data_IF_166654225750
#
_entry.id   IF_166654225750
#
_cell.length_a   1.000
_cell.length_b   1.000
_cell.length_c   1.000
_cell.angle_alpha   90.00
_cell.angle_beta   90.00
_cell.angle_gamma   90.00
#
_symmetry.space_group_name_H-M   'P 1'
#
loop_
_entity.id
_entity.type
_entity.pdbx_description
1 polymer ?
#
# COMPACT_ATOMS: atom_id res chain seq x y z
N UNK A 1 41.85 -22.21 10.68
CA UNK A 1 41.16 -21.81 12.34
C UNK A 1 39.70 -21.53 12.04
N UNK A 2 38.39 -21.66 13.07
CA UNK A 2 37.15 -21.73 12.56
C UNK A 2 37.06 -20.47 12.18
N UNK A 3 37.64 -19.68 12.59
CA UNK A 3 37.63 -17.94 12.80
C UNK A 3 38.15 -17.66 11.33
N UNK A 4 38.67 -18.08 10.55
CA UNK A 4 39.69 -17.97 8.86
C UNK A 4 38.93 -18.52 7.91
N UNK A 5 37.92 -19.31 8.19
CA UNK A 5 37.23 -19.96 7.69
C UNK A 5 35.83 -19.45 7.38
N UNK A 6 35.37 -18.96 8.28
CA UNK A 6 33.88 -17.73 8.35
C UNK A 6 34.65 -16.44 7.93
N UNK A 7 36.01 -15.98 7.74
CA UNK A 7 36.47 -14.72 7.40
C UNK A 7 36.23 -15.07 5.63
N UNK A 8 37.27 -15.94 5.16
CA UNK A 8 37.08 -16.76 3.80
C UNK A 8 35.55 -16.54 3.25
N UNK A 9 34.25 -17.28 3.75
CA UNK A 9 33.01 -17.03 3.36
C UNK A 9 32.38 -15.88 3.10
N UNK A 10 32.68 -15.14 4.79
CA UNK A 10 32.45 -12.98 4.27
C UNK A 10 32.60 -12.55 2.84
N UNK A 11 34.51 -13.12 2.51
CA UNK A 11 34.80 -12.18 1.54
C UNK A 11 34.39 -12.72 0.27
N UNK A 12 33.50 -13.96 0.22
CA UNK A 12 33.31 -14.64 -1.36
C UNK A 12 32.31 -15.00 -1.79
N UNK A 13 31.60 -15.26 -0.54
CA UNK A 13 29.89 -15.27 -0.42
C UNK A 13 28.68 -13.96 0.18
N UNK A 14 28.56 -13.13 -0.70
CA UNK A 14 27.53 -11.94 -0.04
C UNK A 14 26.47 -12.22 0.61
N UNK A 15 25.70 -13.50 0.39
CA UNK A 15 25.19 -14.23 1.00
C UNK A 15 25.57 -14.97 2.51
N UNK A 16 26.46 -14.94 3.04
CA UNK A 16 27.24 -15.12 4.66
C UNK A 16 26.12 -15.68 5.06
N UNK A 17 25.92 -16.54 5.83
CA UNK A 17 25.00 -16.53 7.29
C UNK A 17 25.78 -15.75 8.07
N UNK A 18 26.82 -15.52 8.08
CA UNK A 18 27.58 -14.92 9.34
C UNK A 18 27.65 -13.36 9.13
N UNK A 19 27.87 -12.45 10.18
CA UNK A 19 28.35 -11.11 9.85
C UNK A 19 29.68 -10.73 11.32
N UNK A 20 30.29 -10.11 10.63
CA UNK A 20 31.12 -9.50 11.55
C UNK A 20 30.92 -8.81 12.58
N UNK A 21 31.17 -8.37 13.62
CA UNK A 21 30.41 -8.08 14.93
C UNK A 21 31.75 -7.05 15.46
N UNK A 22 32.95 -7.45 15.07
CA UNK A 22 34.15 -6.74 16.05
C UNK A 22 35.35 -7.70 15.32
N UNK A 23 36.73 -6.98 16.03
CA UNK A 23 37.62 -7.98 15.68
C UNK A 23 37.84 -9.51 16.19
N UNK A 24 37.80 -9.76 15.09
CA UNK A 24 37.79 -11.52 15.60
C UNK A 24 36.57 -11.90 15.74
N UNK A 25 34.98 -11.75 16.09
CA UNK A 25 34.27 -11.59 16.59
C UNK A 25 33.02 -12.08 15.47
N UNK A 26 32.11 -13.25 15.22
CA UNK A 26 31.16 -13.40 14.10
C UNK A 26 29.72 -13.34 15.00
N UNK A 27 29.02 -13.42 14.40
CA UNK A 27 27.41 -13.49 14.53
C UNK A 27 26.55 -14.23 13.19
N UNK A 28 25.65 -14.94 13.55
CA UNK A 28 25.01 -15.39 12.67
C UNK A 28 24.06 -13.94 12.15
N UNK A 29 23.32 -13.78 11.09
CA UNK A 29 22.80 -13.08 10.62
C UNK A 29 21.37 -13.12 11.08
N UNK A 30 20.93 -12.76 12.04
CA UNK A 30 19.42 -12.98 12.12
C UNK A 30 18.52 -12.70 11.17
N UNK A 31 18.18 -14.05 10.21
CA UNK A 31 17.11 -13.60 9.23
C UNK A 31 15.86 -12.97 9.49
N UNK A 32 15.61 -11.74 9.28
CA UNK A 32 14.42 -10.86 9.21
C UNK A 32 13.43 -12.02 8.50
N UNK A 33 12.99 -13.34 9.38
CA UNK A 33 12.24 -14.73 8.43
C UNK A 33 10.82 -14.63 8.29
N UNK A 34 10.63 -13.55 8.15
CA UNK A 34 8.96 -13.11 7.18
C UNK A 34 8.94 -12.73 6.21
N UNK A 35 9.61 -12.08 5.60
CA UNK A 35 9.32 -11.35 4.52
C UNK A 35 9.96 -12.60 3.04
N UNK A 36 10.96 -13.23 3.75
CA UNK A 36 11.32 -14.95 2.46
C UNK A 36 10.74 -15.89 2.45
N UNK A 37 9.98 -15.92 3.48
CA UNK A 37 8.83 -17.24 3.53
C UNK A 37 7.77 -16.81 2.74
N UNK A 38 7.23 -15.62 2.85
CA UNK A 38 6.05 -15.29 1.94
C UNK A 38 5.86 -15.58 0.54
N UNK A 39 7.29 -14.80 0.22
CA UNK A 39 7.40 -14.44 -1.55
C UNK A 39 7.66 -15.40 -2.12
N UNK A 40 8.62 -16.54 -1.54
CA UNK A 40 8.83 -18.06 -1.97
C UNK A 40 7.61 -18.63 -1.65
N UNK A 41 6.67 -18.44 -1.01
CA UNK A 41 5.25 -19.26 -1.20
C UNK A 41 4.41 -19.12 -2.03
N UNK A 42 4.66 -17.13 -2.72
CA UNK A 42 3.88 -16.62 -3.38
C UNK A 42 4.28 -17.06 -4.80
N UNK A 43 5.71 -17.44 -5.14
CA UNK A 43 6.13 -17.59 -6.29
C UNK A 43 5.58 -18.80 -6.84
N UNK A 44 5.92 -19.62 -5.73
CA UNK A 44 5.60 -21.01 -5.91
C UNK A 44 4.01 -21.31 -6.41
N UNK A 45 3.00 -20.40 -5.83
CA UNK A 45 1.88 -20.73 -5.66
C UNK A 45 1.51 -20.29 -7.57
N UNK A 46 2.23 -19.24 -7.82
CA UNK A 46 2.21 -18.27 -8.95
C UNK A 46 2.55 -19.79 -10.14
N UNK A 47 3.51 -19.87 -9.81
CA UNK A 47 4.00 -21.71 -11.10
C UNK A 47 2.91 -22.63 -10.87
N UNK A 48 2.16 -22.74 -9.68
CA UNK A 48 1.46 -23.65 -9.72
C UNK A 48 0.22 -23.31 -10.43
N UNK A 49 -0.29 -22.04 -10.37
CA UNK A 49 -1.49 -21.76 -11.63
C UNK A 49 -1.09 -21.46 -13.01
N UNK A 50 0.61 -20.96 -13.20
CA UNK A 50 0.81 -20.70 -14.75
C UNK A 50 0.66 -22.27 -15.19
N UNK A 51 1.21 -23.20 -14.64
CA UNK A 51 0.98 -24.65 -15.15
C UNK A 51 -0.57 -25.10 -15.35
N UNK A 52 -1.30 -24.94 -14.36
CA UNK A 52 -2.91 -25.42 -14.55
C UNK A 52 -3.34 -24.08 -15.53
N UNK A 53 -3.21 -23.07 -16.06
CA UNK A 53 -3.27 -21.90 -17.18
C UNK A 53 -3.07 -22.76 -18.19
N UNK A 54 -1.72 -23.24 -17.99
CA UNK A 54 -1.04 -24.01 -19.65
C UNK A 54 -1.84 -24.92 -19.84
N UNK A 55 -2.37 -25.64 -19.26
CA UNK A 55 -3.28 -27.20 -19.53
C UNK A 55 -4.37 -26.50 -19.87
N UNK A 56 -5.16 -25.98 -19.24
CA UNK A 56 -6.77 -25.46 -19.67
C UNK A 56 -6.65 -24.71 -20.92
N UNK A 57 -5.47 -23.93 -21.62
CA UNK A 57 -5.37 -23.67 -23.32
C UNK A 57 -5.30 -24.71 -23.76
N UNK A 58 -4.27 -25.97 -23.25
CA UNK A 58 -4.12 -26.46 -24.07
C UNK A 58 -5.00 -27.47 -24.00
N UNK A 59 -6.39 -27.39 -23.48
CA UNK A 59 -7.79 -28.34 -23.70
C UNK A 59 -8.61 -27.68 -24.18
N UNK A 60 -8.71 -26.27 -24.32
CA UNK A 60 -9.49 -25.54 -24.84
C UNK A 60 -9.96 -25.71 -26.39
N UNK A 61 -10.79 -25.50 -27.05
CA UNK A 61 -11.43 -25.62 -28.51
C UNK A 61 -10.87 -24.68 -29.19
N UNK A 62 -10.74 -25.00 -30.42
CA UNK A 62 -9.86 -23.71 -31.09
C UNK A 62 -10.85 -22.62 -31.29
N UNK A 63 -11.76 -22.48 -31.50
CA UNK A 63 -12.30 -21.37 -31.42
C UNK A 63 -12.97 -20.43 -30.31
N UNK A 64 -12.62 -21.49 -29.05
CA UNK A 64 -12.39 -20.68 -28.02
C UNK A 64 -11.87 -19.91 -27.68
N UNK A 65 -9.79 -20.83 -28.24
CA UNK A 65 -8.87 -20.30 -27.83
C UNK A 65 -8.53 -18.99 -28.50
N UNK A 66 -9.01 -18.92 -29.81
CA UNK A 66 -9.08 -17.65 -30.66
C UNK A 66 -10.09 -16.59 -29.96
N UNK A 67 -11.06 -16.80 -29.58
CA UNK A 67 -11.81 -15.46 -28.55
C UNK A 67 -10.69 -15.46 -27.73
N UNK A 68 -10.28 -16.06 -26.53
CA UNK A 68 -9.14 -15.53 -25.64
C UNK A 68 -8.50 -14.63 -26.76
N UNK A 69 -7.67 -15.26 -27.11
CA UNK A 69 -6.93 -14.47 -28.03
C UNK A 69 -7.45 -12.75 -28.38
N UNK A 70 -8.24 -13.07 -28.86
CA UNK A 70 -9.09 -11.32 -29.14
C UNK A 70 -9.31 -10.67 -28.41
N UNK A 71 -9.77 -11.17 -26.91
CA UNK A 71 -9.92 -10.85 -25.41
C UNK A 71 -8.11 -10.23 -25.30
N UNK A 72 -6.94 -10.60 -25.25
CA UNK A 72 -5.88 -10.40 -25.10
C UNK A 72 -5.53 -8.97 -25.99
N UNK A 73 -5.79 -9.55 -27.39
CA UNK A 73 -5.08 -8.17 -28.13
C UNK A 73 -6.70 -6.84 -27.45
N UNK A 74 -7.71 -7.34 -27.20
CA UNK A 74 -8.48 -5.79 -26.61
C UNK A 74 -7.51 -5.37 -25.08
N UNK A 75 -7.37 -6.21 -24.77
CA UNK A 75 -6.46 -5.52 -23.68
C UNK A 75 -5.31 -5.03 -23.51
N UNK A 76 -4.78 -5.38 -24.85
CA UNK A 76 -3.40 -4.85 -25.20
C UNK A 76 -3.79 -3.50 -25.82
N UNK A 77 -4.94 -2.88 -26.41
CA UNK A 77 -5.05 -2.04 -26.30
C UNK A 77 -5.67 -1.93 -28.13
N UNK A 78 -5.42 -3.35 -28.34
CA UNK A 78 -6.01 -3.26 -29.77
C UNK A 78 -7.42 -2.88 -29.69
N UNK A 79 -8.20 -2.35 -30.70
CA UNK A 79 -9.06 -1.84 -31.60
C UNK A 79 -9.87 -2.69 -32.80
N UNK A 80 -10.85 -2.98 -32.88
CA UNK A 80 -11.40 -3.77 -34.06
C UNK A 80 -11.30 -5.02 -34.41
N UNK A 81 -11.06 -5.22 -33.20
CA UNK A 81 -10.78 -7.19 -33.12
C UNK A 81 -11.54 -7.93 -33.76
N UNK A 82 -11.56 -8.61 -34.68
CA UNK A 82 -12.15 -9.75 -35.24
C UNK A 82 -12.08 -11.28 -35.06
N UNK A 83 -12.49 -12.13 -34.73
CA UNK A 83 -12.48 -13.38 -35.12
C UNK A 83 -13.14 -13.88 -36.43
N UNK A 84 -12.01 -14.36 -37.31
CA UNK A 84 -12.53 -15.04 -38.55
C UNK A 84 -13.03 -16.38 -38.92
N UNK A 85 -13.93 -16.97 -38.26
CA UNK A 85 -15.03 -17.93 -38.13
C UNK A 85 -15.28 -19.09 -39.70
N UNK A 86 -14.27 -18.78 -40.50
CA UNK A 86 -14.75 -19.66 -41.82
C UNK A 86 -13.48 -20.06 -42.32
N UNK A 87 -13.84 -21.49 -42.77
CA UNK A 87 -12.76 -22.33 -43.50
C UNK A 87 -12.87 -21.58 -45.10
N UNK A 88 -11.22 -21.35 -45.28
CA UNK A 88 -11.50 -20.93 -46.41
C UNK A 88 -10.42 -18.98 -45.98
N UNK A 89 -10.05 -18.57 -45.16
CA UNK A 89 -9.49 -17.36 -44.83
C UNK A 89 -8.19 -17.27 -44.68
N UNK A 90 -7.62 -18.63 -45.28
CA UNK A 90 -6.08 -18.55 -45.72
C UNK A 90 -4.85 -18.56 -44.38
N UNK A 91 -5.54 -19.02 -43.22
CA UNK A 91 -4.68 -18.94 -41.45
C UNK A 91 -4.33 -17.72 -41.10
N UNK A 92 -5.54 -16.46 -41.29
CA UNK A 92 -5.59 -15.73 -40.46
C UNK A 92 -6.76 -16.17 -39.62
N UNK A 93 -6.51 -16.03 -38.39
CA UNK A 93 -7.64 -16.07 -37.25
C UNK A 93 -8.08 -15.05 -36.53
N UNK A 94 -7.72 -14.46 -36.41
CA UNK A 94 -7.93 -12.49 -35.85
C UNK A 94 -7.82 -11.57 -36.86
N UNK A 95 -8.46 -10.65 -36.74
CA UNK A 95 -7.74 -9.06 -37.45
C UNK A 95 -8.17 -7.98 -36.13
N UNK A 96 -7.02 -6.99 -36.46
CA UNK A 96 -6.89 -6.05 -35.01
C UNK A 96 -6.55 -4.67 -35.84
N UNK A 97 -6.78 -3.62 -35.08
CA UNK A 97 -5.83 -2.39 -35.68
C UNK A 97 -5.34 -1.82 -34.34
N UNK A 98 -4.35 -1.63 -33.94
CA UNK A 98 -3.46 -0.99 -32.96
C UNK A 98 -3.68 0.76 -33.34
N UNK A 99 -3.80 1.32 -32.59
CA UNK A 99 -4.00 2.90 -32.85
C UNK A 99 -3.01 3.51 -31.97
N UNK A 100 -1.67 4.27 -32.29
CA UNK A 100 -0.51 5.07 -31.42
C UNK A 100 -0.83 6.39 -31.59
N UNK A 101 -0.96 6.69 -30.25
CA UNK A 101 -1.25 8.44 -29.95
C UNK A 101 -2.81 8.88 -30.80
N UNK A 102 -3.71 8.23 -30.95
CA UNK A 102 -4.63 8.70 -31.95
C UNK A 102 -4.09 9.01 -33.64
N UNK A 103 -2.88 9.11 -34.18
CA UNK A 103 -1.96 9.84 -35.26
C UNK A 103 -2.24 8.31 -36.16
N UNK A 104 -1.72 7.17 -35.87
CA UNK A 104 -1.42 6.51 -36.29
C UNK A 104 -2.09 5.57 -36.64
N UNK A 105 -1.90 4.16 -37.25
CA UNK A 105 -3.08 2.76 -37.07
C UNK A 105 -2.20 1.74 -37.83
N UNK A 106 -1.74 0.61 -37.40
CA UNK A 106 -1.53 -0.34 -37.64
C UNK A 106 -2.17 -1.63 -37.87
N UNK A 107 -2.72 -1.68 -39.10
CA UNK A 107 -3.70 -3.25 -39.03
C UNK A 107 -2.60 -4.30 -38.95
N UNK A 108 -3.30 -5.03 -38.20
CA UNK A 108 -2.74 -6.50 -37.77
C UNK A 108 -3.54 -7.86 -38.15
N UNK A 109 -3.14 -8.67 -38.95
CA UNK A 109 -3.16 -9.82 -39.12
C UNK A 109 -2.44 -11.01 -38.02
N UNK A 110 -3.33 -12.14 -37.63
CA UNK A 110 -2.94 -12.47 -36.71
C UNK A 110 -3.44 -13.66 -36.94
N UNK A 111 -2.24 -15.22 -36.46
CA UNK A 111 -2.72 -16.19 -36.44
C UNK A 111 -2.20 -17.21 -35.06
N UNK A 112 -3.37 -18.00 -34.75
CA UNK A 112 -3.09 -18.63 -33.51
C UNK A 112 -3.35 -19.87 -33.68
N UNK A 113 -2.16 -20.45 -33.36
CA UNK A 113 -2.01 -21.78 -33.24
C UNK A 113 -1.82 -22.81 -31.53
N UNK A 114 -2.78 -23.87 -31.48
CA UNK A 114 -2.59 -24.33 -30.04
C UNK A 114 -2.10 -25.64 -30.45
N UNK A 115 -0.91 -25.39 -30.14
CA UNK A 115 -0.13 -26.87 -30.29
C UNK A 115 0.16 -27.18 -28.57
N UNK A 116 0.52 -28.68 -28.63
CA UNK A 116 1.18 -29.25 -27.54
C UNK A 116 2.78 -29.16 -27.78
N UNK A 117 3.27 -28.76 -26.50
CA UNK A 117 4.93 -28.22 -26.13
C UNK A 117 5.85 -29.42 -26.83
N UNK A 118 6.41 -28.79 -28.21
CA UNK A 118 7.73 -29.79 -28.79
C UNK A 118 7.03 -30.35 -30.45
N UNK A 119 5.52 -29.92 -30.29
CA UNK A 119 5.11 -29.39 -31.71
C UNK A 119 5.56 -28.14 -32.07
N UNK A 120 6.57 -27.51 -32.59
CA UNK A 120 7.00 -26.35 -33.14
C UNK A 120 6.36 -25.28 -34.03
N UNK A 121 6.29 -24.31 -34.20
CA UNK A 121 5.80 -23.93 -34.98
C UNK A 121 6.89 -23.18 -36.39
N UNK A 122 6.72 -23.89 -37.81
CA UNK A 122 7.48 -23.98 -38.33
C UNK A 122 7.53 -22.38 -39.64
N UNK A 123 9.00 -22.43 -40.31
CA UNK A 123 8.78 -21.07 -41.48
C UNK A 123 7.24 -21.11 -42.08
N UNK A 124 6.71 -22.20 -42.57
CA UNK A 124 5.56 -22.77 -43.64
C UNK A 124 4.28 -22.04 -42.99
N UNK A 125 3.95 -21.84 -41.96
CA UNK A 125 3.07 -21.07 -41.27
C UNK A 125 3.17 -19.62 -41.44
N UNK A 126 4.28 -18.98 -40.94
CA UNK A 126 4.88 -17.61 -40.98
C UNK A 126 4.14 -17.18 -42.72
N UNK A 127 4.97 -18.30 -43.89
CA UNK A 127 5.01 -17.66 -45.30
C UNK A 127 3.73 -17.70 -45.79
N UNK A 128 2.41 -18.53 -44.80
CA UNK A 128 1.53 -18.72 -45.35
C UNK A 128 0.43 -17.74 -44.58
N UNK A 129 0.57 -17.17 -43.23
CA UNK A 129 0.51 -15.78 -42.78
C UNK A 129 0.84 -14.39 -43.87
N UNK A 130 1.58 -14.70 -44.13
CA UNK A 130 2.43 -13.77 -44.87
C UNK A 130 2.01 -13.27 -46.32
N UNK A 131 1.51 -14.56 -46.88
CA UNK A 131 1.11 -15.15 -48.33
C UNK A 131 -1.05 -14.45 -48.40
N UNK A 132 -1.42 -14.05 -46.97
CA UNK A 132 -2.81 -14.07 -46.77
C UNK A 132 -2.72 -12.65 -46.87
N UNK A 133 -1.87 -11.98 -46.09
CA UNK A 133 -1.47 -10.46 -45.57
C UNK A 133 -1.75 -9.50 -46.58
N UNK A 134 -2.44 -8.02 -46.39
CA UNK A 134 -2.34 -7.28 -47.33
C UNK A 134 -1.13 -6.23 -47.02
N UNK A 135 -0.92 -5.36 -48.49
CA UNK A 135 0.46 -4.85 -48.13
C UNK A 135 0.40 -3.98 -47.09
N UNK A 136 -0.38 -3.19 -46.52
CA UNK A 136 -0.48 -2.10 -45.36
C UNK A 136 -0.68 -2.93 -43.95
N UNK A 137 -0.80 -4.13 -44.08
CA UNK A 137 -0.81 -4.99 -42.65
C UNK A 137 0.51 -5.41 -42.45
N UNK A 138 0.49 -6.01 -40.91
CA UNK A 138 1.30 -6.74 -40.16
C UNK A 138 0.82 -8.07 -39.78
N UNK A 139 2.42 -8.57 -38.86
CA UNK A 139 1.67 -10.50 -39.30
C UNK A 139 1.85 -10.09 -37.32
N UNK A 140 1.14 -11.35 -37.19
CA UNK A 140 1.04 -11.64 -35.70
C UNK A 140 0.78 -13.14 -35.42
N UNK A 141 1.75 -14.17 -34.64
CA UNK A 141 1.79 -15.30 -34.25
C UNK A 141 1.51 -15.90 -32.90
N UNK A 142 0.58 -15.98 -32.84
CA UNK A 142 0.44 -16.35 -31.36
C UNK A 142 0.38 -17.78 -31.60
N UNK A 143 1.35 -18.59 -30.02
CA UNK A 143 1.01 -20.00 -29.76
C UNK A 143 0.92 -20.68 -28.67
N UNK A 144 0.36 -21.99 -28.05
CA UNK A 144 0.99 -22.21 -26.63
C UNK A 144 2.64 -23.26 -26.47
N UNK A 145 2.98 -22.98 -27.90
CA UNK A 145 4.05 -24.13 -28.57
C UNK A 145 5.71 -23.02 -28.45
N UNK A 146 6.37 -23.75 -28.59
CA UNK A 146 7.66 -22.90 -29.80
C UNK A 146 7.55 -22.44 -30.47
N UNK A 147 8.53 -21.65 -30.83
CA UNK A 147 9.05 -21.71 -32.82
C UNK A 147 10.37 -22.14 -33.39
N UNK A 148 10.38 -22.97 -34.42
CA UNK A 148 11.30 -23.31 -34.71
C UNK A 148 12.29 -22.68 -35.26
N UNK A 149 13.30 -22.72 -35.32
CA UNK A 149 14.67 -21.48 -35.64
C UNK A 149 14.77 -21.29 -37.40
N UNK A 150 13.65 -21.89 -38.41
CA UNK A 150 13.18 -21.48 -39.06
C UNK A 150 12.33 -20.67 -39.45
N UNK A 151 11.09 -20.92 -38.65
CA UNK A 151 10.20 -20.09 -37.97
C UNK A 151 10.59 -18.73 -37.78
N UNK A 152 11.78 -18.67 -37.01
CA UNK A 152 12.45 -17.35 -36.65
C UNK A 152 13.00 -16.41 -37.21
N UNK A 153 13.59 -16.94 -38.55
CA UNK A 153 14.24 -16.77 -39.34
C UNK A 153 13.26 -16.16 -40.32
N UNK A 154 12.41 -16.75 -40.74
CA UNK A 154 11.08 -16.60 -41.86
C UNK A 154 10.53 -15.14 -41.26
N UNK A 155 10.33 -15.14 -40.06
CA UNK A 155 9.09 -14.11 -39.59
C UNK A 155 10.29 -12.56 -39.39
N UNK A 156 11.62 -12.66 -39.41
CA UNK A 156 12.47 -11.94 -39.32
C UNK A 156 13.19 -11.62 -40.58
N UNK A 157 12.55 -12.24 -42.24
CA UNK A 157 13.52 -12.46 -43.13
C UNK A 157 13.29 -10.65 -43.97
N UNK A 158 14.23 -10.06 -44.34
CA UNK A 158 14.82 -8.62 -44.74
C UNK A 158 13.94 -8.53 -45.96
N UNK A 159 13.34 -7.75 -45.80
CA UNK A 159 12.50 -7.14 -47.18
C UNK A 159 10.98 -8.10 -47.51
N UNK A 160 10.68 -8.38 -46.15
CA UNK A 160 9.57 -9.21 -46.34
C UNK A 160 8.61 -8.29 -45.12
N UNK A 161 7.31 -8.76 -45.08
CA UNK A 161 6.74 -8.07 -44.20
C UNK A 161 6.52 -8.42 -42.87
N UNK A 162 7.23 -8.02 -42.06
CA UNK A 162 7.30 -7.98 -40.35
C UNK A 162 5.97 -8.68 -39.51
N UNK A 163 6.44 -10.30 -39.03
CA UNK A 163 5.88 -10.80 -38.43
C UNK A 163 6.25 -10.76 -37.21
N UNK A 164 5.46 -10.74 -36.14
CA UNK A 164 5.82 -10.48 -34.44
C UNK A 164 5.59 -12.22 -33.82
N UNK A 165 6.05 -12.92 -33.23
CA UNK A 165 6.12 -14.26 -32.75
C UNK A 165 5.38 -13.65 -30.93
N UNK A 166 4.44 -14.97 -30.36
CA UNK A 166 4.49 -14.91 -29.56
C UNK A 166 4.26 -15.97 -28.63
N UNK A 167 5.13 -16.76 -28.14
CA UNK A 167 5.59 -18.05 -27.73
C UNK A 167 4.29 -18.58 -26.70
N UNK A 168 4.35 -19.44 -26.17
CA UNK A 168 3.86 -20.43 -25.24
C UNK A 168 3.89 -19.80 -23.44
N UNK A 169 4.75 -19.23 -23.41
CA UNK A 169 5.62 -18.83 -22.11
C UNK A 169 5.17 -17.09 -22.05
N UNK A 170 5.88 -16.61 -23.30
CA UNK A 170 5.56 -15.00 -23.53
C UNK A 170 3.72 -14.79 -22.86
N UNK A 171 2.93 -15.82 -24.05
CA UNK A 171 1.70 -16.15 -24.01
C UNK A 171 1.24 -15.94 -22.41
N UNK A 172 1.29 -16.82 -21.76
CA UNK A 172 0.70 -16.89 -20.64
C UNK A 172 1.72 -15.96 -19.54
N UNK A 173 3.23 -14.95 -19.59
CA UNK A 173 2.92 -13.88 -19.01
C UNK A 173 2.10 -12.53 -19.53
N UNK A 174 1.56 -12.59 -20.10
CA UNK A 174 0.63 -11.08 -21.34
C UNK A 174 -0.93 -11.74 -20.69
N UNK A 175 -1.23 -12.70 -20.21
CA UNK A 175 -2.14 -13.25 -19.67
C UNK A 175 -2.36 -13.15 -18.31
N UNK A 176 -1.36 -13.06 -17.67
CA UNK A 176 -1.27 -12.82 -15.99
C UNK A 176 -0.98 -11.40 -15.79
N UNK A 177 0.08 -10.72 -16.63
CA UNK A 177 -0.19 -9.20 -16.54
C UNK A 177 -1.67 -8.72 -17.00
N UNK A 178 -2.39 -8.87 -17.75
CA UNK A 178 -3.79 -8.58 -18.24
C UNK A 178 -4.58 -9.51 -17.18
N UNK A 179 -4.48 -10.20 -16.11
CA UNK A 179 -5.60 -10.94 -15.47
C UNK A 179 -6.67 -11.48 -16.34
N UNK A 180 -6.05 -12.28 -17.27
CA UNK A 180 -6.94 -13.37 -18.03
C UNK A 180 -7.26 -14.38 -17.16
N UNK A 181 -7.85 -14.95 -17.59
CA UNK A 181 -8.10 -16.63 -16.66
C UNK A 181 -7.39 -16.79 -15.80
N UNK A 182 -6.96 -15.65 -15.16
CA UNK A 182 -6.10 -15.48 -13.44
C UNK A 182 -6.97 -14.71 -12.35
N UNK A 183 -6.95 -13.97 -11.76
CA UNK A 183 -7.08 -12.94 -10.49
C UNK A 183 -5.87 -12.74 -9.99
N UNK A 184 -5.50 -11.49 -9.19
CA UNK A 184 -4.51 -11.20 -8.53
C UNK A 184 -5.51 -11.28 -6.95
N UNK A 185 -4.76 -12.03 -6.01
CA UNK A 185 -5.52 -11.89 -5.11
C UNK A 185 -5.22 -10.98 -4.00
N UNK A 186 -5.75 -9.92 -2.82
CA UNK A 186 -5.54 -8.62 -2.04
C UNK A 186 -5.30 -9.12 -0.48
N UNK A 187 -4.72 -10.36 -0.33
CA UNK A 187 -4.96 -10.61 1.32
C UNK A 187 -4.46 -9.37 2.23
N UNK A 188 -5.52 -8.68 3.10
CA UNK A 188 -4.68 -8.03 3.73
C UNK A 188 -3.99 -8.79 5.20
N UNK A 189 -2.56 -7.84 5.50
CA UNK A 189 -1.38 -8.45 6.08
C UNK A 189 -1.65 -7.23 7.75
N UNK A 190 -2.35 -7.56 8.74
CA UNK A 190 -2.66 -6.89 9.88
C UNK A 190 -0.95 -6.91 10.29
N UNK A 191 -0.51 -6.23 10.40
CA UNK A 191 0.54 -5.84 11.64
C UNK A 191 0.17 -5.12 12.46
N UNK A 192 0.22 -5.37 14.12
CA UNK A 192 0.49 -4.97 14.90
C UNK A 192 0.73 -3.48 14.92
N UNK A 193 -0.07 -2.00 15.66
CA UNK A 193 0.41 -0.98 15.67
C UNK A 193 0.65 -0.97 17.30
N UNK A 194 1.99 -0.58 16.99
CA UNK A 194 2.19 -0.36 18.67
C UNK A 194 2.20 1.25 19.32
N UNK A 195 2.10 1.68 17.99
CA UNK A 195 2.04 3.50 18.78
C UNK A 195 0.88 3.70 18.80
N UNK A 196 -0.37 2.73 18.48
CA UNK A 196 -1.58 3.26 18.93
C UNK A 196 -1.74 2.91 20.54
N UNK A 197 -0.98 1.88 20.81
CA UNK A 197 -0.66 1.40 22.23
C UNK A 197 0.11 2.11 23.10
N UNK A 198 1.01 3.30 22.42
CA UNK A 198 1.83 4.34 23.14
C UNK A 198 0.89 5.00 23.59
N UNK A 199 0.27 4.78 25.12
CA UNK A 199 -0.20 6.13 26.11
C UNK A 199 0.52 6.74 26.46
N UNK A 200 0.44 8.10 26.17
CA UNK A 200 1.40 8.92 27.28
C UNK A 200 1.15 8.63 28.71
N UNK A 201 2.11 7.80 29.01
CA UNK A 201 2.14 7.61 30.39
C UNK A 201 2.58 8.69 31.31
N UNK A 202 2.17 9.10 32.60
CA UNK A 202 2.58 10.31 33.33
C UNK A 202 4.33 10.02 33.61
N UNK A 203 5.06 8.64 32.97
CA UNK A 203 6.16 8.82 33.52
C UNK A 203 7.17 8.65 32.33
N UNK A 204 6.71 8.39 31.18
CA UNK A 204 7.68 8.78 30.15
C UNK A 204 7.96 10.23 29.98
N UNK A 205 8.99 10.49 30.53
CA UNK A 205 9.66 11.58 30.90
C UNK A 205 10.79 11.99 29.00
N UNK A 206 10.16 11.10 27.93
CA UNK A 206 10.82 11.45 26.56
C UNK A 206 10.29 13.04 25.80
N UNK A 207 10.03 13.40 26.97
CA UNK A 207 10.42 14.94 25.58
C UNK A 207 11.85 15.36 24.93
N UNK A 208 11.24 15.72 23.68
CA UNK A 208 12.24 16.11 23.19
C UNK A 208 12.94 17.01 23.39
N UNK A 209 13.73 17.93 22.75
CA UNK A 209 15.16 18.90 23.53
C UNK A 209 13.67 20.20 23.31
N UNK A 210 12.94 20.48 23.27
CA UNK A 210 11.53 21.29 22.94
C UNK A 210 10.61 21.32 24.12
N UNK A 211 10.79 20.02 25.04
CA UNK A 211 9.44 19.91 25.89
C UNK A 211 8.51 19.21 25.59
N UNK A 212 7.86 19.19 24.54
CA UNK A 212 6.62 18.82 23.79
C UNK A 212 6.39 17.26 24.18
N UNK A 213 5.72 16.68 23.94
CA UNK A 213 4.90 15.39 24.16
C UNK A 213 4.78 14.39 22.86
N UNK A 214 5.26 13.34 22.86
CA UNK A 214 5.44 12.86 20.81
C UNK A 214 3.57 12.17 21.03
N UNK A 215 3.35 11.47 22.24
CA UNK A 215 1.97 10.76 22.22
C UNK A 215 0.72 11.46 22.68
N UNK A 216 0.07 11.58 21.45
CA UNK A 216 -1.28 12.07 21.58
C UNK A 216 -2.39 10.90 21.52
N UNK A 217 -3.58 11.40 22.63
CA UNK A 217 -4.82 9.70 22.37
C UNK A 217 -5.99 10.57 22.31
N UNK A 218 -6.86 10.19 21.81
CA UNK A 218 -7.83 10.28 21.04
C UNK A 218 -9.20 10.50 22.96
N UNK A 219 -10.32 10.48 22.61
CA UNK A 219 -11.11 11.11 23.68
C UNK A 219 -12.25 9.83 23.69
N UNK A 220 -13.33 9.23 24.51
CA UNK A 220 -14.77 8.57 23.89
C UNK A 220 -15.87 9.93 23.60
N UNK A 221 -16.38 8.77 22.56
CA UNK A 221 -18.06 9.88 22.17
C UNK A 221 -17.44 10.00 20.39
N UNK A 222 -16.70 9.58 19.93
CA UNK A 222 -16.24 9.04 18.35
C UNK A 222 -15.36 10.38 17.87
N UNK A 223 -15.89 10.18 16.65
CA UNK A 223 -14.14 11.12 15.84
C UNK A 223 -14.68 12.41 16.17
N UNK A 224 -15.99 13.50 16.37
CA UNK A 224 -16.29 14.65 16.21
C UNK A 224 -17.00 15.36 18.04
N UNK A 225 -16.06 14.43 18.59
CA UNK A 225 -16.68 14.69 20.54
C UNK A 225 -15.59 15.32 21.44
N UNK A 226 -14.13 15.19 20.45
CA UNK A 226 -12.95 14.85 21.54
C UNK A 226 -13.25 16.25 22.50
N UNK A 227 -13.21 17.81 21.77
CA UNK A 227 -13.36 18.99 23.06
C UNK A 227 -14.77 18.81 23.83
N UNK A 228 -15.66 18.44 22.84
CA UNK A 228 -17.08 18.40 23.90
C UNK A 228 -16.49 17.47 25.30
N UNK A 229 -15.87 16.23 24.92
CA UNK A 229 -15.63 15.39 25.65
C UNK A 229 -14.60 15.66 26.90
N UNK A 230 -13.54 16.63 26.32
CA UNK A 230 -12.83 17.11 27.40
C UNK A 230 -13.60 18.07 27.80
N UNK A 231 -14.39 19.07 27.87
CA UNK A 231 -14.86 20.40 28.33
C UNK A 231 -15.68 19.29 29.65
N UNK A 232 -16.00 18.29 29.57
CA UNK A 232 -16.84 17.83 30.33
C UNK A 232 -15.79 17.46 31.96
N UNK A 233 -15.01 16.54 31.15
CA UNK A 233 -13.77 15.89 32.61
C UNK A 233 -13.17 17.02 32.96
N UNK A 234 -13.14 18.37 32.17
CA UNK A 234 -12.70 19.61 33.15
C UNK A 234 -13.66 20.25 34.31
N UNK A 235 -14.99 20.31 33.39
CA UNK A 235 -16.06 20.65 34.42
C UNK A 235 -16.48 19.51 35.85
N UNK A 236 -16.07 18.40 35.43
CA UNK A 236 -15.74 17.21 36.40
C UNK A 236 -14.66 17.32 37.31
N UNK A 237 -13.39 17.90 36.86
CA UNK A 237 -12.41 17.81 38.03
C UNK A 237 -12.29 19.77 38.21
N UNK A 238 -13.09 20.13 37.93
CA UNK A 238 -13.44 21.58 38.81
C UNK A 238 -14.45 21.89 39.62
N UNK A 239 -15.19 20.57 39.85
CA UNK A 239 -16.48 20.70 40.76
C UNK A 239 -15.63 19.80 42.40
N UNK A 240 -14.88 18.71 41.46
CA UNK A 240 -14.44 17.93 42.61
C UNK A 240 -13.32 17.02 42.32
N UNK A 241 -11.99 17.53 42.72
CA UNK A 241 -10.49 17.12 42.56
C UNK A 241 -10.34 15.18 42.94
N UNK A 242 -10.41 14.47 42.33
CA UNK A 242 -10.23 12.75 42.40
C UNK A 242 -9.12 12.21 42.02
N UNK A 243 -9.04 11.29 42.97
CA UNK A 243 -7.49 10.34 42.64
C UNK A 243 -8.24 9.92 41.79
N UNK A 244 -6.83 8.99 41.12
CA UNK A 244 -6.83 8.30 40.31
C UNK A 244 -7.83 6.89 39.79
N UNK A 245 -8.03 6.31 40.79
CA UNK A 245 -8.97 5.18 40.36
C UNK A 245 -10.80 6.12 40.90
N UNK A 246 -10.81 6.74 41.49
CA UNK A 246 -12.27 7.58 41.41
C UNK A 246 -12.34 8.30 39.94
N UNK A 247 -11.04 8.76 39.34
CA UNK A 247 -11.08 9.37 37.82
C UNK A 247 -11.96 8.27 36.45
N UNK A 248 -11.54 6.82 36.75
CA UNK A 248 -11.30 6.20 36.14
C UNK A 248 -12.58 5.35 36.10
N UNK A 249 -13.13 4.97 37.64
CA UNK A 249 -14.78 5.09 37.38
C UNK A 249 -15.50 6.06 37.23
N UNK A 250 -15.51 7.69 37.25
CA UNK A 250 -15.93 8.59 36.50
C UNK A 250 -16.31 8.35 35.40
N UNK A 251 -15.11 8.12 34.38
CA UNK A 251 -14.90 8.00 33.32
C UNK A 251 -15.69 6.61 32.45
N UNK A 252 -15.67 6.10 33.13
CA UNK A 252 -16.59 4.60 33.22
C UNK A 252 -18.03 4.12 33.05
N UNK A 253 -18.41 5.40 34.14
CA UNK A 253 -19.89 5.91 34.30
C UNK A 253 -20.43 7.10 33.28
N UNK A 254 -19.73 7.69 33.38
CA UNK A 254 -19.56 9.09 32.22
C UNK A 254 -19.62 8.75 30.97
N UNK A 255 -18.82 7.52 30.11
CA UNK A 255 -19.05 7.73 29.01
C UNK A 255 -19.49 5.76 28.99
N UNK A 256 -21.01 5.16 28.52
CA UNK A 256 -20.81 4.23 28.87
C UNK A 256 -20.11 2.96 28.02
N UNK A 257 -19.33 3.68 26.82
CA UNK A 257 -18.65 2.83 25.34
C UNK A 257 -17.23 2.66 26.25
N UNK A 258 -17.04 3.05 27.34
CA UNK A 258 -15.52 2.89 28.14
C UNK A 258 -16.32 1.84 28.43
N UNK A 259 -16.00 0.53 27.93
CA UNK A 259 -15.92 -0.87 28.55
C UNK A 259 -14.41 -1.52 29.60
N UNK A 260 -13.93 -0.80 29.36
CA UNK A 260 -12.97 -1.57 30.47
C UNK A 260 -11.81 -0.21 31.26
N UNK A 261 -11.08 -0.50 32.37
CA UNK A 261 -10.25 0.29 32.99
C UNK A 261 -9.08 0.74 32.46
N UNK A 262 -8.61 -0.03 31.50
CA UNK A 262 -7.22 0.40 30.29
C UNK A 262 -7.83 1.15 29.62
N UNK A 263 -8.77 0.99 29.07
CA UNK A 263 -9.34 2.08 27.93
C UNK A 263 -9.81 3.52 28.84
N UNK A 264 -10.00 3.64 29.95
CA UNK A 264 -10.72 4.82 30.79
C UNK A 264 -9.03 5.27 31.04
N UNK A 265 -8.20 4.56 31.65
CA UNK A 265 -6.93 4.95 31.77
C UNK A 265 -6.14 5.43 30.71
N UNK A 266 -6.20 5.14 29.52
CA UNK A 266 -5.37 5.85 28.54
C UNK A 266 -6.65 7.33 28.47
N UNK A 267 -7.68 7.53 28.80
CA UNK A 267 -8.50 8.76 28.50
C UNK A 267 -8.61 9.36 29.50
N UNK A 268 -8.23 8.76 30.71
CA UNK A 268 -7.58 9.75 31.94
C UNK A 268 -6.00 11.05 32.08
N UNK A 269 -5.91 10.02 30.85
CA UNK A 269 -4.06 10.61 30.66
C UNK A 269 -3.86 11.89 30.12
N UNK A 270 -5.49 12.04 28.97
CA UNK A 270 -5.15 12.55 27.88
C UNK A 270 -5.04 14.05 28.77
N UNK A 271 -5.75 14.71 29.70
CA UNK A 271 -5.75 16.09 29.81
C UNK A 271 -4.78 15.94 30.55
N UNK A 272 -3.90 15.31 31.16
CA UNK A 272 -2.75 15.83 31.94
C UNK A 272 -1.68 15.99 30.91
N UNK A 273 -1.82 14.88 29.83
CA UNK A 273 -0.47 14.89 28.77
C UNK A 273 -0.63 16.35 27.80
N UNK A 274 -1.89 17.02 27.49
CA UNK A 274 -1.64 18.33 26.94
C UNK A 274 -1.62 19.47 27.82
N UNK A 275 -1.71 19.32 29.24
CA UNK A 275 -1.45 20.02 30.65
C UNK A 275 -2.27 20.66 31.03
N UNK A 276 -3.18 20.34 31.06
CA UNK A 276 -4.77 20.76 31.50
C UNK A 276 -4.83 20.42 33.06
N UNK A 277 -4.29 19.15 33.41
CA UNK A 277 -4.07 18.71 34.54
C UNK A 277 -2.84 18.10 35.19
N UNK A 278 -2.92 18.23 36.20
CA UNK A 278 -1.84 17.87 37.11
C UNK A 278 -2.18 17.32 38.71
N UNK A 279 -1.11 16.84 39.21
CA UNK A 279 -1.01 15.66 40.50
C UNK A 279 -0.61 16.84 41.96
N UNK A 280 -1.91 17.07 42.51
CA UNK A 280 -1.73 17.50 43.79
C UNK A 280 -2.38 16.73 44.64
N UNK A 281 -1.34 16.41 45.81
CA UNK A 281 -1.52 15.61 46.79
C UNK A 281 -2.23 14.52 47.06
N UNK A 282 -2.10 13.63 45.73
CA UNK A 282 -2.72 12.57 45.47
C UNK A 282 -3.71 12.75 44.26
N UNK A 283 -4.64 13.70 44.07
CA UNK A 283 -5.68 13.79 43.56
C UNK A 283 -5.26 14.55 41.76
N UNK A 284 -6.26 14.63 41.27
CA UNK A 284 -5.99 15.12 39.71
C UNK A 284 -6.79 16.35 40.10
N UNK A 285 -6.22 17.33 39.39
CA UNK A 285 -6.60 18.79 39.39
C UNK A 285 -6.21 20.06 38.70
N UNK A 286 -7.01 20.56 37.99
CA UNK A 286 -6.86 21.78 37.12
C UNK A 286 -5.54 22.55 37.05
N UNK A 287 -4.35 22.72 36.26
CA UNK A 287 -3.17 23.31 36.26
C UNK A 287 -4.20 24.89 35.84
N UNK A 288 -3.35 26.17 35.69
CA UNK A 288 -3.27 27.23 35.44
C UNK A 288 -4.16 27.32 33.88
N UNK A 289 -3.47 26.91 33.11
CA UNK A 289 -4.10 26.64 31.60
C UNK A 289 -5.61 25.88 31.49
N UNK A 290 -5.79 24.81 32.70
CA UNK A 290 -6.75 23.43 32.56
C UNK A 290 -7.75 24.74 32.97
N UNK A 291 -7.73 25.43 34.56
CA UNK A 291 -8.76 26.09 34.70
C UNK A 291 -9.36 27.71 33.90
N UNK A 292 -7.91 27.84 33.07
CA UNK A 292 -8.60 29.05 31.69
C UNK A 292 -9.10 28.54 31.04
N UNK A 293 -8.81 27.89 30.74
CA UNK A 293 -9.95 26.69 28.96
C UNK A 293 -11.09 26.17 30.12
N UNK A 294 -11.75 25.53 30.93
CA UNK A 294 -12.16 25.95 31.65
C UNK A 294 -13.54 26.44 31.83
N UNK A 295 -13.13 27.85 31.98
CA UNK A 295 -14.23 29.35 32.48
C UNK A 295 -14.28 29.24 31.03
N UNK A 296 -13.29 29.61 29.71
CA UNK A 296 -13.28 30.41 28.26
C UNK A 296 -14.31 29.10 27.70
N UNK A 297 -14.02 27.97 28.10
CA UNK A 297 -14.32 27.26 27.15
C UNK A 297 -14.24 27.04 25.81
N UNK A 298 -13.31 28.29 25.63
CA UNK A 298 -12.86 28.37 24.54
C UNK A 298 -12.05 27.86 22.90
N UNK A 299 -12.26 27.69 22.29
CA UNK A 299 -11.75 26.29 20.91
C UNK A 299 -9.95 27.10 20.62
N UNK A 300 -9.60 28.45 20.90
CA UNK A 300 -8.52 29.20 20.84
C UNK A 300 -7.85 28.75 21.82
N UNK A 301 -8.38 29.17 23.13
CA UNK A 301 -7.55 28.85 24.83
C UNK A 301 -7.05 27.29 24.24
N UNK A 302 -8.02 26.64 23.79
CA UNK A 302 -7.05 25.20 23.98
C UNK A 302 -6.35 24.79 23.00
N UNK A 303 -6.73 25.21 21.93
CA UNK A 303 -5.66 24.94 20.72
C UNK A 303 -4.37 25.60 21.29
N UNK A 304 -4.17 26.65 22.02
CA UNK A 304 -2.91 27.42 22.65
C UNK A 304 -2.47 26.49 23.35
N UNK A 305 -2.75 25.59 24.29
CA UNK A 305 -2.44 24.73 25.19
C UNK A 305 -1.80 23.61 24.57
N UNK A 306 -2.73 22.94 23.27
CA UNK A 306 -2.27 21.79 22.18
C UNK A 306 -1.09 22.29 21.86
N UNK A 307 -0.89 23.37 20.93
CA UNK A 307 0.78 23.91 20.08
C UNK A 307 1.98 23.66 21.09
N UNK A 308 1.64 24.17 21.72
CA UNK A 308 2.43 24.38 23.51
C UNK A 308 2.92 23.37 23.93
N UNK A 309 2.13 22.44 24.66
CA UNK A 309 2.32 20.95 24.81
C UNK A 309 2.88 19.76 23.75
N UNK A 310 2.12 19.69 22.80
CA UNK A 310 2.17 18.78 21.72
C UNK A 310 2.87 18.99 20.79
N UNK A 311 3.74 17.97 20.18
CA UNK A 311 4.90 17.99 19.12
C UNK A 311 3.58 17.25 17.79
N UNK A 312 4.12 18.77 17.03
CA UNK A 312 3.64 18.31 15.94
C UNK A 312 1.86 19.53 15.36
N UNK A 313 1.30 19.95 16.83
CA UNK A 313 0.40 20.34 16.13
C UNK A 313 0.70 21.74 15.81
N UNK A 314 1.22 22.39 15.93
CA UNK A 314 1.89 23.94 15.18
C UNK A 314 2.44 23.58 13.91
N UNK A 315 2.99 22.17 13.63
CA UNK A 315 3.74 22.33 12.38
C UNK A 315 2.83 21.56 11.41
N UNK A 316 2.25 21.06 11.69
CA UNK A 316 0.32 20.58 10.70
C UNK A 316 -0.47 21.76 10.85
N UNK A 317 -0.48 23.11 11.40
CA UNK A 317 -0.88 24.10 10.89
C UNK A 317 -0.35 24.99 10.09
N UNK A 318 1.16 24.85 9.96
CA UNK A 318 2.13 25.45 8.99
C UNK A 318 2.02 25.11 8.09
N UNK A 319 2.31 23.82 7.94
CA UNK A 319 2.09 22.65 6.71
C UNK A 319 0.29 22.80 5.56
N UNK A 320 -0.70 23.39 6.58
CA UNK A 320 -1.98 23.35 5.82
C UNK A 320 -2.13 24.57 5.80
N UNK A 321 -1.28 25.74 6.05
CA UNK A 321 -1.58 27.38 5.84
C UNK A 321 -0.48 27.45 4.74
N UNK A 322 0.42 26.54 4.08
CA UNK A 322 1.67 26.94 2.50
C UNK A 322 1.09 25.85 1.77
N UNK A 323 -0.30 25.09 2.27
CA UNK A 323 -0.51 24.08 0.76
C UNK A 323 -1.99 24.59 0.51
N UNK A 324 -2.20 24.55 -0.84
CA UNK A 324 -3.60 25.07 -1.32
C UNK A 324 -5.03 24.05 -1.63
N UNK A 325 -4.25 22.47 -1.69
CA UNK A 325 -5.08 21.38 -1.98
C UNK A 325 -5.11 20.27 -0.70
N UNK A 326 -6.33 19.56 -0.66
CA UNK A 326 -6.62 18.62 0.04
C UNK A 326 -5.42 17.86 0.58
N UNK A 327 -4.97 17.49 1.36
CA UNK A 327 -3.79 16.56 2.41
C UNK A 327 -4.55 15.57 3.40
N UNK A 328 -4.05 14.58 3.02
CA UNK A 328 -4.36 13.19 3.06
C UNK A 328 -3.55 12.66 4.97
N UNK A 329 -3.73 11.89 5.25
CA UNK A 329 -3.14 11.25 6.29
C UNK A 329 -1.33 11.45 6.14
N UNK A 330 -1.63 10.42 4.77
CA UNK A 330 0.02 10.28 4.06
C UNK A 330 0.93 11.49 3.92
N UNK A 331 0.35 12.14 3.70
CA UNK A 331 1.20 13.32 3.28
C UNK A 331 1.39 14.58 4.53
N UNK A 332 0.44 14.15 5.48
CA UNK A 332 1.11 14.59 6.54
C UNK A 332 1.83 13.76 7.12
N UNK A 333 1.99 12.84 7.41
CA UNK A 333 3.34 11.77 8.14
C UNK A 333 4.06 11.75 7.58
N UNK A 334 4.64 12.02 5.98
CA UNK A 334 5.61 12.53 4.84
C UNK A 334 6.33 13.60 5.96
N UNK A 335 5.66 14.58 5.45
CA UNK A 335 6.06 15.98 6.20
C UNK A 335 6.58 16.08 7.87
N UNK A 336 5.94 15.80 8.36
CA UNK A 336 6.07 15.39 10.49
C UNK A 336 7.68 14.64 10.42
N UNK A 337 7.76 13.44 9.66
CA UNK A 337 9.03 12.84 9.52
C UNK A 337 10.13 13.59 9.03
N UNK A 338 9.89 14.42 7.88
CA UNK A 338 10.71 15.05 7.24
C UNK A 338 11.42 16.52 8.45
N UNK A 339 10.46 16.86 8.62
CA UNK A 339 10.24 18.34 9.87
C UNK A 339 10.88 18.03 11.67
N UNK A 340 10.15 16.75 11.67
CA UNK A 340 10.64 16.62 12.98
C UNK A 340 10.74 15.41 13.38
N UNK A 341 11.76 14.57 12.15
CA UNK A 341 12.47 12.81 13.17
C UNK A 341 11.66 12.21 13.63
N UNK A 342 10.27 12.33 13.39
CA UNK A 342 9.22 11.13 14.47
C UNK A 342 9.57 10.32 13.26
N UNK A 343 9.91 8.95 14.58
CA UNK A 343 9.60 7.66 13.67
C UNK A 343 8.69 6.46 13.90
N UNK A 344 7.38 7.33 14.05
CA UNK A 344 5.76 6.74 13.38
C UNK A 344 6.16 5.50 12.66
N UNK A 345 5.49 4.64 12.33
CA UNK A 345 5.00 3.98 11.62
C UNK A 345 4.22 3.19 11.13
N UNK A 346 2.60 4.09 11.92
CA UNK A 346 1.51 4.09 11.27
C UNK A 346 0.96 5.59 11.38
N UNK A 347 -0.20 5.44 10.75
CA UNK A 347 -0.74 6.76 11.06
C UNK A 347 -1.67 7.08 12.36
N UNK A 348 -1.65 5.94 13.35
CA UNK A 348 -2.50 7.02 14.49
C UNK A 348 -1.96 8.04 14.95
N UNK A 349 -0.74 8.22 15.30
CA UNK A 349 -0.33 9.51 15.80
C UNK A 349 -0.82 10.89 14.90
N UNK A 350 -0.86 10.57 13.79
CA UNK A 350 -1.19 11.65 12.96
C UNK A 350 -2.48 12.02 12.97
N UNK A 351 -3.67 10.61 13.27
CA UNK A 351 -5.06 10.57 12.81
C UNK A 351 -5.53 11.65 14.34
N UNK A 352 -4.71 11.14 15.67
CA UNK A 352 -4.84 11.87 16.22
C UNK A 352 -5.25 13.21 16.64
N UNK A 353 -4.31 13.72 15.96
CA UNK A 353 -3.26 15.12 15.65
C UNK A 353 -4.70 16.26 15.08
N UNK A 354 -4.94 14.84 13.77
CA UNK A 354 -5.66 15.96 12.75
C UNK A 354 -7.18 15.96 13.36
N UNK A 355 -7.52 14.84 14.12
CA UNK A 355 -8.98 14.60 14.44
C UNK A 355 -9.07 15.64 15.18
N UNK A 356 -8.23 15.78 16.69
CA UNK A 356 -8.09 16.95 17.52
C UNK A 356 -8.40 18.55 16.89
N UNK A 357 -7.33 18.41 15.84
CA UNK A 357 -7.82 19.75 15.22
C UNK A 357 -8.74 20.23 14.32
N UNK A 358 -9.74 18.80 13.65
CA UNK A 358 -10.85 19.81 13.45
C UNK A 358 -11.75 19.49 14.44
N UNK A 359 -11.46 18.74 15.55
CA UNK A 359 -12.54 19.22 16.50
C UNK A 359 -12.31 20.53 17.23
N UNK A 360 -11.13 21.10 17.14
CA UNK A 360 -10.75 22.47 17.77
C UNK A 360 -11.43 23.60 16.63
N UNK A 361 -11.86 23.37 15.57
CA UNK A 361 -12.46 24.10 13.93
C UNK A 361 -11.41 24.86 13.52
N UNK A 362 -10.25 23.99 13.54
CA UNK A 362 -8.69 24.40 12.66
C UNK A 362 -8.58 24.18 11.39
N UNK A 363 -9.27 22.53 11.42
CA UNK A 363 -9.39 21.54 10.05
C UNK A 363 -10.38 21.27 9.54
N UNK A 364 -10.87 20.88 8.60
CA UNK A 364 -12.46 20.55 7.85
C UNK A 364 -11.97 18.76 7.56
N UNK A 365 -12.65 18.23 7.71
CA UNK A 365 -12.54 16.75 6.90
C UNK A 365 -13.21 17.31 5.61
N UNK A 366 -13.17 16.36 4.57
CA UNK A 366 -13.33 16.63 3.23
C UNK A 366 -13.20 15.20 2.41
N UNK A 367 -14.10 14.78 1.62
CA UNK A 367 -13.73 13.73 0.53
C UNK A 367 -12.25 14.10 -0.08
N UNK A 368 -11.22 12.74 0.29
CA UNK A 368 -10.16 12.41 -0.15
C UNK A 368 -9.22 13.51 1.35
N UNK A 369 -9.45 13.90 2.36
CA UNK A 369 -8.18 14.16 3.15
C UNK A 369 -8.70 15.42 4.02
N UNK A 370 -8.13 16.37 4.29
CA UNK A 370 -8.33 17.43 5.19
C UNK A 370 -7.97 18.50 4.62
N UNK A 371 -8.30 19.84 5.00
CA UNK A 371 -8.19 21.49 4.62
C UNK A 371 -8.20 22.13 5.66
N UNK A 372 -7.49 23.27 5.89
CA UNK A 372 -7.84 24.79 6.73
C UNK A 372 -9.27 25.06 6.62
N UNK A 373 -9.64 25.26 7.76
CA UNK A 373 -10.93 25.54 7.85
C UNK A 373 -11.43 26.94 7.99
#
# INVERSE_FOLDING_TARGET
TMGAQIYLDLRDNPKSPFRKVGRGKFTVRTLESSASSAEVTVDRQNDLVRRELQERLLAMEPPQFEILIAELLERLGYENVIVTGRSGDKGIDVTATLTLGGITSVKTVVQVKRYKTGNNISGAVIAQLRGSAEVDQRGLVITTSEFTRDGVAEANAANKMPVALVNGEKLLDLLFKHEIGVRKAQIPVFSLDAEYFENPTADDDESDASGKRRGLWPLPGGIDAYVTTLLQMLDALASHPMTRPEWIQWLMKSFPQVRSEKSAGGYANVPRAIGLTEMINGKISLTADGKKVHESKSSDDLYAVFAQNILGIEEIMEFFKTTDTTQTEANVMVFLKENLGVEWTTFAQVNFRLLWLVNLGKLKRVDGGYVLA
#
